data_IF_464715902456
#
_entry.id   IF_464715902456
#
_cell.length_a   1.000
_cell.length_b   1.000
_cell.length_c   1.000
_cell.angle_alpha   90.00
_cell.angle_beta   90.00
_cell.angle_gamma   90.00
#
_symmetry.space_group_name_H-M   'P 1'
#
loop_
_entity.id
_entity.type
_entity.pdbx_description
1 polymer ?
#
# COMPACT_ATOMS: atom_id res chain seq x y z
N UNK A 1 -14.52 10.07 -3.09
CA UNK A 1 -14.09 9.10 -2.11
C UNK A 1 -12.92 8.66 -1.68
N UNK A 2 -12.70 8.43 -0.69
CA UNK A 2 -11.28 8.40 -0.03
C UNK A 2 -11.51 6.58 0.91
N UNK A 3 -10.98 5.49 0.45
CA UNK A 3 -10.58 4.61 1.36
C UNK A 3 -9.60 4.37 2.19
N UNK A 4 -10.02 3.63 3.78
CA UNK A 4 -9.06 3.60 4.85
C UNK A 4 -9.64 1.76 4.59
N UNK A 5 -8.72 1.26 5.67
CA UNK A 5 -8.71 0.14 5.89
C UNK A 5 -9.31 -0.16 7.41
N UNK A 6 -9.34 0.61 8.36
CA UNK A 6 -10.01 0.84 9.24
C UNK A 6 -10.78 1.82 9.81
N UNK A 7 -11.66 1.43 11.16
CA UNK A 7 -13.02 2.24 11.24
C UNK A 7 -12.31 3.70 11.71
N UNK A 8 -11.07 3.78 12.93
CA UNK A 8 -10.67 4.74 13.61
C UNK A 8 -10.34 5.76 12.15
N UNK A 9 -9.10 4.89 11.31
CA UNK A 9 -8.59 6.09 10.12
C UNK A 9 -9.44 6.63 9.33
N UNK A 10 -10.87 5.93 8.84
CA UNK A 10 -12.04 6.57 8.45
C UNK A 10 -12.58 8.10 9.04
N UNK A 11 -12.88 7.38 10.83
CA UNK A 11 -13.11 8.48 11.46
C UNK A 11 -11.79 9.88 11.51
N UNK A 12 -11.01 9.51 11.93
CA UNK A 12 -9.38 10.49 12.09
C UNK A 12 -9.13 11.37 10.46
N UNK A 13 -9.55 10.75 9.72
CA UNK A 13 -9.33 11.47 8.47
C UNK A 13 -10.18 12.18 8.15
N UNK A 14 -11.76 11.76 8.34
CA UNK A 14 -12.55 12.80 7.65
C UNK A 14 -13.08 14.12 8.77
N UNK A 15 -12.30 13.90 10.23
CA UNK A 15 -12.10 14.62 10.95
C UNK A 15 -11.40 15.76 10.96
N UNK A 16 -10.10 15.09 10.53
CA UNK A 16 -8.61 16.13 9.60
C UNK A 16 -9.18 16.64 8.54
N UNK A 17 -10.25 16.40 7.56
CA UNK A 17 -10.06 16.94 5.95
C UNK A 17 -11.47 17.54 6.66
N UNK A 18 -11.81 18.06 7.83
CA UNK A 18 -12.97 19.00 8.02
C UNK A 18 -12.41 20.21 8.55
N UNK A 19 -11.14 19.74 9.06
CA UNK A 19 -10.65 21.03 10.15
C UNK A 19 -9.32 21.42 8.74
N UNK A 20 -9.56 21.44 7.72
CA UNK A 20 -8.83 21.42 6.57
C UNK A 20 -10.10 22.34 5.74
N UNK A 21 -11.36 22.35 5.91
CA UNK A 21 -12.23 23.01 5.25
C UNK A 21 -12.61 22.31 4.31
N UNK A 22 -12.48 20.61 3.81
CA UNK A 22 -13.18 20.13 3.13
C UNK A 22 -14.55 19.79 4.15
N UNK A 23 -15.72 19.69 3.13
CA UNK A 23 -17.01 18.83 3.45
C UNK A 23 -17.07 17.55 3.53
N UNK A 24 -16.38 16.88 4.37
CA UNK A 24 -16.41 15.29 4.56
C UNK A 24 -16.89 14.66 5.48
N UNK A 25 -17.54 13.50 5.20
CA UNK A 25 -18.23 12.52 5.91
C UNK A 25 -17.70 11.18 5.92
N UNK A 26 -17.65 10.49 7.51
CA UNK A 26 -16.76 9.16 7.64
C UNK A 26 -18.28 8.16 6.96
N UNK A 27 -17.76 6.78 6.78
CA UNK A 27 -18.59 5.86 6.77
C UNK A 27 -18.30 4.20 6.79
N UNK A 28 -19.00 3.86 7.49
CA UNK A 28 -18.13 2.05 7.95
C UNK A 28 -19.19 1.58 8.53
N UNK A 29 -19.20 0.47 8.47
CA UNK A 29 -19.64 -0.43 9.21
C UNK A 29 -20.20 -0.49 10.76
N UNK A 30 -19.63 0.36 11.46
CA UNK A 30 -19.94 0.79 13.13
C UNK A 30 -20.47 1.82 13.29
N UNK A 31 -20.92 2.53 12.21
CA UNK A 31 -21.55 3.66 12.28
C UNK A 31 -23.40 3.32 12.54
N UNK A 32 -24.11 3.98 13.50
CA UNK A 32 -25.35 4.04 13.52
C UNK A 32 -26.11 4.30 11.78
N UNK A 33 -27.05 2.78 12.09
CA UNK A 33 -28.20 2.87 10.44
C UNK A 33 -28.13 4.29 10.36
N UNK A 34 -29.27 5.10 10.72
CA UNK A 34 -29.82 6.07 10.35
C UNK A 34 -28.81 6.80 10.00
N UNK A 35 -27.54 7.11 10.76
CA UNK A 35 -26.22 8.48 10.00
C UNK A 35 -25.81 8.02 9.23
N UNK A 36 -25.64 6.36 8.79
CA UNK A 36 -25.01 5.79 7.87
C UNK A 36 -25.89 6.38 6.26
N UNK A 37 -27.51 5.64 6.55
CA UNK A 37 -27.97 5.72 5.79
C UNK A 37 -28.27 7.97 5.02
N UNK A 38 -28.08 8.79 6.09
CA UNK A 38 -28.38 10.14 6.04
C UNK A 38 -27.14 10.93 5.36
N UNK A 39 -25.34 9.97 5.66
CA UNK A 39 -24.64 10.56 4.97
C UNK A 39 -24.61 10.01 3.32
N UNK A 40 -25.12 8.99 3.38
CA UNK A 40 -25.21 8.25 1.82
C UNK A 40 -26.07 9.29 1.26
N UNK A 41 -27.42 9.30 1.53
CA UNK A 41 -28.15 10.46 1.04
C UNK A 41 -27.53 11.44 0.51
N UNK A 42 -27.06 12.16 1.67
CA UNK A 42 -26.11 14.11 1.26
C UNK A 42 -25.05 13.44 0.63
N UNK A 43 -23.84 12.11 -0.05
CA UNK A 43 -23.67 12.14 -0.64
C UNK A 43 -23.75 12.10 -2.51
N UNK A 44 -25.20 11.50 -2.74
CA UNK A 44 -25.73 11.19 -3.32
C UNK A 44 -26.60 12.25 -4.13
N UNK A 45 -26.82 13.58 -3.53
CA UNK A 45 -27.43 14.59 -3.42
C UNK A 45 -26.54 15.59 -3.99
N UNK A 46 -25.90 16.12 -2.57
CA UNK A 46 -25.00 17.14 -2.73
C UNK A 46 -23.62 16.83 -3.51
N UNK A 47 -23.23 17.82 -4.39
CA UNK A 47 -22.14 18.59 -5.16
C UNK A 47 -21.03 18.60 -3.73
N UNK A 48 -19.78 18.39 -4.14
CA UNK A 48 -18.60 18.57 -3.61
C UNK A 48 -18.06 17.48 -1.76
N UNK A 49 -18.88 17.11 -1.81
CA UNK A 49 -19.04 15.97 -0.43
C UNK A 49 -17.87 15.20 -0.50
N UNK A 50 -17.05 15.14 0.11
CA UNK A 50 -16.00 13.84 0.46
C UNK A 50 -16.59 12.67 1.57
N UNK A 51 -16.95 11.47 0.94
CA UNK A 51 -16.76 10.73 1.64
C UNK A 51 -15.84 9.61 2.02
N UNK A 52 -15.01 9.50 3.15
CA UNK A 52 -14.01 8.84 3.95
C UNK A 52 -14.66 7.69 4.49
N UNK A 53 -14.36 6.46 3.90
CA UNK A 53 -15.12 5.01 4.14
C UNK A 53 -14.04 3.80 4.02
N UNK A 54 -14.60 2.77 4.98
CA UNK A 54 -13.98 1.42 4.48
C UNK A 54 -14.42 0.70 3.36
N UNK A 55 -14.52 0.16 2.99
CA UNK A 55 -15.02 -1.26 1.81
C UNK A 55 -16.40 -1.71 2.18
N UNK A 56 -17.37 -1.27 3.24
CA UNK A 56 -18.47 -0.94 3.50
C UNK A 56 -19.31 -0.15 2.64
N UNK A 57 -18.58 0.67 1.89
CA UNK A 57 -19.13 1.75 1.29
C UNK A 57 -18.85 1.56 0.04
N UNK A 58 -19.57 0.30 -0.38
CA UNK A 58 -19.29 -0.42 -1.93
C UNK A 58 -20.50 -0.34 -2.37
N UNK A 59 -21.11 -1.57 -1.93
CA UNK A 59 -22.54 -2.14 -2.69
C UNK A 59 -23.52 -1.45 -2.85
N UNK A 60 -24.13 -0.83 -4.16
CA UNK A 60 -25.45 -0.28 -4.24
C UNK A 60 -25.20 1.43 -4.33
N UNK A 61 -24.10 2.13 -4.49
CA UNK A 61 -23.74 3.50 -4.68
C UNK A 61 -23.46 3.68 -6.40
N UNK A 62 -24.69 4.25 -6.86
CA UNK A 62 -24.51 4.66 -8.28
C UNK A 62 -24.86 6.35 -8.11
N UNK A 63 -23.49 7.35 -8.00
CA UNK A 63 -23.32 8.65 -8.01
C UNK A 63 -22.55 8.62 -9.13
N UNK A 64 -23.31 9.61 -10.43
CA UNK A 64 -22.67 9.26 -12.13
C UNK A 64 -21.27 10.30 -11.87
N UNK A 65 -21.37 11.06 -10.95
CA UNK A 65 -20.15 12.40 -10.50
C UNK A 65 -19.04 12.34 -9.86
N UNK A 66 -18.82 10.82 -9.80
CA UNK A 66 -17.39 11.03 -8.68
C UNK A 66 -16.31 11.29 -9.39
N UNK A 67 -15.67 12.59 -8.55
CA UNK A 67 -14.69 13.02 -9.74
C UNK A 67 -13.13 12.27 -9.07
N UNK A 68 -12.69 11.58 -8.22
CA UNK A 68 -12.00 10.85 -7.35
C UNK A 68 -12.70 9.93 -6.37
N UNK A 69 -11.56 9.04 -6.51
CA UNK A 69 -11.24 7.67 -5.50
C UNK A 69 -9.98 7.95 -5.38
N UNK A 70 -9.57 8.06 -3.64
CA UNK A 70 -8.72 7.86 -3.14
C UNK A 70 -8.67 7.21 -2.43
N UNK A 71 -7.05 6.07 -1.83
CA UNK A 71 -6.75 4.54 -1.29
C UNK A 71 -5.87 5.37 0.12
N UNK A 72 -5.86 5.82 0.78
CA UNK A 72 -5.19 5.84 1.36
C UNK A 72 -4.25 4.30 2.40
N UNK A 73 -4.71 3.39 1.96
CA UNK A 73 -4.46 2.12 2.25
C UNK A 73 -4.43 1.03 1.04
N UNK A 74 -3.57 0.10 1.01
CA UNK A 74 -3.79 -0.57 -0.28
C UNK A 74 -4.57 -1.46 -0.33
N UNK A 75 -5.45 -1.88 -1.19
CA UNK A 75 -6.36 -2.83 -1.26
C UNK A 75 -6.38 -4.23 -1.08
N UNK A 76 -6.93 -4.63 -1.04
CA UNK A 76 -6.63 -6.25 -0.64
C UNK A 76 -6.27 -7.30 -1.66
N UNK A 77 -6.84 -6.36 -3.26
CA UNK A 77 -6.81 -7.70 -4.19
C UNK A 77 -6.25 -6.18 -5.41
N UNK A 78 -6.09 -6.20 -6.46
CA UNK A 78 -6.80 -6.19 -7.62
C UNK A 78 -8.04 -5.72 -8.23
N UNK A 79 -9.12 -7.28 -8.15
CA UNK A 79 -10.67 -7.08 -8.06
C UNK A 79 -11.15 -5.77 -7.02
N UNK A 80 -10.73 -5.89 -5.96
CA UNK A 80 -11.16 -4.68 -5.11
C UNK A 80 -10.73 -2.77 -5.65
N UNK A 81 -9.07 -3.06 -5.74
CA UNK A 81 -9.01 -1.87 -6.64
C UNK A 81 -9.55 -1.28 -7.91
N UNK A 82 -9.85 -2.03 -8.61
CA UNK A 82 -10.46 -1.94 -10.05
C UNK A 82 -12.01 -1.98 -9.92
N UNK A 83 -12.74 -2.55 -8.84
CA UNK A 83 -14.20 -1.98 -8.62
C UNK A 83 -14.26 -1.06 -7.83
N UNK A 84 -13.33 -0.63 -6.78
CA UNK A 84 -13.50 0.52 -5.73
C UNK A 84 -13.14 1.84 -6.95
N UNK A 85 -12.14 2.27 -7.58
CA UNK A 85 -11.82 3.02 -8.45
C UNK A 85 -12.80 3.14 -9.90
N UNK A 86 -13.30 2.20 -10.12
CA UNK A 86 -14.63 2.18 -11.80
C UNK A 86 -15.80 2.80 -10.65
N UNK A 87 -15.78 3.72 -9.67
CA UNK A 87 -16.68 4.67 -8.96
C UNK A 87 -16.47 5.83 -9.70
N UNK A 88 -15.26 6.07 -9.60
CA UNK A 88 -15.10 7.73 -10.99
C UNK A 88 -15.21 7.99 -11.66
N UNK A 89 -16.17 9.00 -12.16
CA UNK A 89 -15.94 9.37 -13.65
C UNK A 89 -16.77 8.45 -14.75
N UNK A 90 -18.09 7.75 -13.92
CA UNK A 90 -19.76 6.98 -14.62
C UNK A 90 -20.40 7.79 -15.50
N UNK A 91 -19.75 9.34 -15.53
CA UNK A 91 -20.45 10.19 -16.82
C UNK A 91 -19.39 10.34 -17.89
N UNK A 92 -18.54 9.41 -17.88
CA UNK A 92 -17.47 9.45 -18.78
C UNK A 92 -16.77 10.77 -18.83
N UNK A 93 -16.62 11.53 -17.81
CA UNK A 93 -15.65 12.45 -17.58
C UNK A 93 -14.97 12.46 -16.81
N UNK A 94 -13.65 13.38 -16.79
CA UNK A 94 -12.22 13.28 -16.20
C UNK A 94 -12.31 12.75 -14.83
N UNK A 95 -11.75 11.98 -14.38
CA UNK A 95 -11.77 11.28 -12.90
C UNK A 95 -10.61 10.70 -12.21
N UNK A 96 -10.03 10.97 -11.39
CA UNK A 96 -8.44 10.53 -11.16
C UNK A 96 -9.01 9.35 -9.85
N UNK A 97 -8.19 8.08 -10.14
CA UNK A 97 -7.99 7.27 -9.04
C UNK A 97 -6.86 7.35 -8.37
N UNK A 98 -6.79 7.84 -7.11
CA UNK A 98 -5.19 8.44 -6.61
C UNK A 98 -4.85 7.32 -5.26
N UNK A 99 -3.57 6.57 -5.42
CA UNK A 99 -3.09 5.53 -4.15
C UNK A 99 -2.00 6.29 -3.54
N UNK A 100 -2.13 6.04 -2.25
CA UNK A 100 -0.67 5.90 -1.49
C UNK A 100 -0.84 4.96 -0.57
N UNK A 101 0.46 4.32 -0.87
CA UNK A 101 0.70 2.73 0.20
C UNK A 101 2.09 2.87 0.78
N UNK A 102 2.13 2.14 1.68
CA UNK A 102 3.90 1.93 2.71
C UNK A 102 3.58 0.75 2.93
N UNK A 103 4.96 0.44 2.97
CA UNK A 103 5.62 -0.82 3.80
C UNK A 103 4.38 -1.45 4.80
N UNK A 104 4.14 -0.64 6.00
CA UNK A 104 3.38 -0.45 7.26
C UNK A 104 2.00 -1.44 6.17
N UNK A 105 1.48 -1.24 4.99
CA UNK A 105 0.10 -1.86 4.63
C UNK A 105 0.16 -3.21 4.02
N UNK A 106 1.34 -3.49 3.68
CA UNK A 106 1.88 -4.81 3.63
C UNK A 106 2.18 -5.85 4.25
N UNK A 107 2.95 -5.38 5.71
CA UNK A 107 3.18 -5.97 6.75
C UNK A 107 1.53 -5.89 7.50
N UNK A 108 0.66 -5.44 7.45
CA UNK A 108 -0.58 -5.58 7.87
C UNK A 108 -1.70 -6.51 7.13
N UNK A 109 -1.63 -5.84 5.84
CA UNK A 109 -2.52 -7.37 4.93
C UNK A 109 -1.88 -8.68 5.05
N UNK A 110 -0.55 -8.90 4.97
CA UNK A 110 0.00 -10.08 5.24
C UNK A 110 -0.36 -10.72 6.73
N UNK A 111 -0.46 -9.88 7.28
CA UNK A 111 -0.60 -10.38 8.95
C UNK A 111 -2.33 -10.85 9.13
N UNK A 112 -3.06 -9.82 8.50
CA UNK A 112 -4.29 -10.12 8.37
C UNK A 112 -4.57 -11.61 7.73
N UNK A 113 -4.04 -12.21 6.84
CA UNK A 113 -3.95 -13.20 6.15
C UNK A 113 -3.77 -14.59 7.08
N UNK A 114 -2.14 -14.43 7.74
CA UNK A 114 -1.65 -15.09 8.59
C UNK A 114 -2.85 -15.08 9.50
N UNK A 115 -3.44 -14.33 10.35
CA UNK A 115 -4.44 -15.07 11.45
C UNK A 115 -5.54 -15.19 10.86
N UNK A 116 -6.14 -15.03 9.34
CA UNK A 116 -6.86 -16.35 9.63
C UNK A 116 -7.55 -17.33 9.44
N UNK A 117 -8.57 -17.76 10.11
CA UNK A 117 -8.88 -19.12 10.02
C UNK A 117 -9.68 -19.54 8.62
N UNK A 118 -9.31 -18.93 7.90
CA UNK A 118 -9.24 -19.81 6.68
C UNK A 118 -8.36 -21.44 6.33
N UNK A 119 -8.82 -21.53 5.29
CA UNK A 119 -7.87 -23.05 4.92
C UNK A 119 -6.76 -22.47 3.91
N UNK A 120 -5.75 -23.80 4.28
CA UNK A 120 -4.17 -23.16 3.54
C UNK A 120 -4.23 -22.70 1.92
N UNK A 121 -5.81 -23.50 0.90
CA UNK A 121 -5.62 -23.08 -0.28
C UNK A 121 -5.99 -21.55 -0.56
N UNK A 122 -7.13 -21.16 0.42
CA UNK A 122 -7.55 -19.99 0.43
C UNK A 122 -6.73 -18.73 0.99
N UNK A 123 -5.84 -19.16 1.53
CA UNK A 123 -5.03 -18.37 2.04
C UNK A 123 -3.76 -17.87 1.24
N UNK A 124 -3.64 -19.22 0.62
CA UNK A 124 -2.27 -19.45 -0.69
C UNK A 124 -3.11 -18.04 -1.86
N UNK A 125 -4.20 -18.55 -2.15
CA UNK A 125 -5.31 -17.64 -3.17
C UNK A 125 -5.16 -15.98 -2.61
N UNK A 126 -5.47 -15.83 -1.95
CA UNK A 126 -5.60 -14.13 -1.14
C UNK A 126 -3.90 -13.65 -1.11
N UNK A 127 -3.20 -14.44 -0.62
CA UNK A 127 -1.93 -14.05 -0.50
C UNK A 127 -1.00 -14.02 -2.30
N UNK A 128 -1.65 -14.88 -3.12
CA UNK A 128 -1.56 -14.12 -5.10
C UNK A 128 -2.17 -12.88 -4.97
N UNK A 129 -3.44 -12.88 -4.98
CA UNK A 129 -3.82 -11.47 -5.11
C UNK A 129 -3.40 -10.44 -4.56
N UNK A 130 -2.70 -10.36 -2.81
CA UNK A 130 -1.98 -9.70 -2.94
C UNK A 130 -0.67 -9.06 -3.41
N UNK A 131 -0.05 -10.20 -3.72
CA UNK A 131 1.18 -10.32 -4.27
C UNK A 131 0.95 -9.47 -5.78
N UNK A 132 -0.25 -9.83 -6.80
CA UNK A 132 -0.81 -9.02 -8.07
C UNK A 132 -1.00 -7.63 -7.56
N UNK A 133 -1.72 -7.25 -6.90
CA UNK A 133 -1.66 -6.00 -6.15
C UNK A 133 -0.56 -5.10 -5.97
N UNK A 134 0.24 -5.55 -5.19
CA UNK A 134 2.29 -5.36 -5.36
C UNK A 134 2.80 -4.79 -6.35
N UNK A 135 2.38 -6.37 -7.31
CA UNK A 135 3.11 -5.72 -8.19
C UNK A 135 2.44 -4.65 -9.36
N UNK A 136 1.48 -4.69 -9.49
CA UNK A 136 0.49 -3.14 -9.78
C UNK A 136 1.04 -2.08 -9.66
N UNK A 137 1.46 -1.70 -7.81
CA UNK A 137 1.72 -0.94 -7.13
C UNK A 137 3.11 -1.04 -7.87
N UNK A 138 4.16 -1.63 -7.79
CA UNK A 138 5.81 -1.03 -7.88
C UNK A 138 6.04 -1.57 -9.42
N UNK A 139 5.25 -1.56 -10.52
CA UNK A 139 5.55 -1.49 -11.63
C UNK A 139 5.95 -0.34 -12.49
N UNK A 140 6.72 -0.42 -13.04
CA UNK A 140 7.43 1.10 -14.23
C UNK A 140 7.17 1.65 -14.99
N UNK A 141 6.11 0.24 -15.77
CA UNK A 141 5.09 0.44 -16.94
C UNK A 141 3.85 1.07 -16.94
N UNK A 142 3.12 1.12 -17.96
CA UNK A 142 1.91 1.32 -17.87
C UNK A 142 0.96 0.66 -17.25
N UNK A 143 0.35 1.28 -16.18
CA UNK A 143 -0.37 0.86 -15.15
C UNK A 143 -2.14 -0.20 -15.69
N UNK A 144 -2.21 1.05 -16.63
CA UNK A 144 -3.75 0.53 -17.19
C UNK A 144 -3.27 -1.05 -17.83
N UNK A 145 -1.85 -1.42 -18.90
CA UNK A 145 -1.97 -2.60 -19.64
C UNK A 145 -1.61 -3.17 -18.48
N UNK A 146 -1.28 -3.10 -17.01
CA UNK A 146 -0.82 -4.39 -16.33
C UNK A 146 -2.33 -4.66 -15.62
N UNK A 147 -3.16 -3.21 -15.44
CA UNK A 147 -4.62 -3.70 -15.01
C UNK A 147 -5.70 -4.45 -15.77
N UNK A 148 -5.32 -4.37 -17.15
CA UNK A 148 -5.93 -4.93 -18.26
C UNK A 148 -5.68 -6.33 -18.25
N UNK A 149 -4.21 -6.92 -18.44
CA UNK A 149 -3.38 -7.63 -18.24
C UNK A 149 -4.08 -8.82 -17.38
N UNK A 150 -3.96 -8.65 -15.78
CA UNK A 150 -4.61 -9.05 -14.83
C UNK A 150 -5.90 -9.54 -15.44
N UNK A 151 -6.86 -9.04 -16.04
CA UNK A 151 -8.32 -9.44 -16.21
C UNK A 151 -8.63 -10.16 -17.39
N UNK A 152 -6.75 -10.66 -17.87
CA UNK A 152 -6.93 -11.54 -19.42
C UNK A 152 -6.96 -10.53 -21.09
N UNK A 153 -7.59 -8.91 -20.39
CA UNK A 153 -7.15 -8.46 -21.38
C UNK A 153 -6.59 -7.46 -22.18
N UNK A 154 -5.85 -7.11 -23.11
CA UNK A 154 -4.57 -6.42 -23.67
C UNK A 154 -5.12 -5.02 -24.17
N UNK A 155 -3.76 -4.07 -24.17
CA UNK A 155 -4.10 -3.06 -24.50
C UNK A 155 -2.57 -3.08 -25.49
N UNK A 156 -2.65 -2.85 -26.40
CA UNK A 156 -1.27 -2.95 -27.46
C UNK A 156 -0.71 -1.59 -26.71
N UNK A 157 -0.87 -0.17 -26.65
CA UNK A 157 -0.45 0.90 -26.19
C UNK A 157 -0.12 1.54 -25.32
N UNK A 158 0.54 1.65 -24.70
CA UNK A 158 0.63 2.77 -23.67
C UNK A 158 -0.58 3.83 -23.58
N UNK A 159 -1.53 3.99 -22.08
CA UNK A 159 -3.16 4.56 -21.82
C UNK A 159 -1.98 6.16 -22.12
N UNK A 160 -1.04 6.76 -21.91
CA UNK A 160 -1.02 8.19 -22.05
C UNK A 160 -1.85 8.88 -20.75
N UNK A 161 -2.25 7.94 -19.94
CA UNK A 161 -2.94 8.98 -18.52
C UNK A 161 -3.01 8.59 -17.41
N UNK A 162 -1.81 7.51 -17.34
CA UNK A 162 -1.52 6.99 -15.57
C UNK A 162 -0.02 7.77 -15.01
N UNK A 163 0.00 7.77 -14.04
CA UNK A 163 1.23 8.21 -13.55
C UNK A 163 2.35 8.10 -14.22
N UNK A 164 2.47 6.45 -14.33
CA UNK A 164 4.13 5.83 -14.98
C UNK A 164 4.02 6.35 -16.40
N UNK A 165 2.93 6.93 -16.91
CA UNK A 165 3.33 7.28 -18.86
C UNK A 165 3.12 8.61 -19.06
N UNK A 166 2.32 9.37 -18.01
CA UNK A 166 2.86 11.00 -17.77
C UNK A 166 4.23 11.22 -17.79
N UNK A 167 4.83 10.80 -15.89
CA UNK A 167 5.87 11.00 -15.62
C UNK A 167 6.99 9.34 -15.47
N UNK A 168 7.74 8.79 -16.74
CA UNK A 168 8.33 7.80 -16.85
C UNK A 168 9.71 7.75 -15.07
N UNK A 169 8.96 6.48 -15.14
CA UNK A 169 10.00 6.04 -13.50
C UNK A 169 11.08 5.72 -14.18
N UNK A 170 12.21 6.37 -13.32
CA UNK A 170 13.37 5.88 -13.82
C UNK A 170 13.96 4.60 -13.53
N UNK A 171 14.22 3.99 -13.45
CA UNK A 171 15.40 2.53 -13.34
C UNK A 171 16.52 2.50 -13.36
N UNK A 172 16.99 1.72 -12.11
CA UNK A 172 18.59 1.41 -12.58
C UNK A 172 18.69 -0.33 -11.46
N UNK A 173 19.92 -0.46 -12.15
CA UNK A 173 20.15 -1.74 -11.56
C UNK A 173 20.59 -2.12 -9.90
N UNK A 174 19.46 -2.22 -9.24
CA UNK A 174 19.15 -2.08 -7.97
C UNK A 174 20.14 -3.64 -7.47
N UNK A 175 20.82 -4.40 -8.08
CA UNK A 175 21.37 -5.53 -7.58
C UNK A 175 22.36 -5.46 -6.50
N UNK A 176 23.48 -4.67 -6.67
CA UNK A 176 24.08 -4.24 -5.35
C UNK A 176 23.23 -3.80 -4.25
N UNK A 177 22.43 -2.71 -4.16
CA UNK A 177 22.06 -2.32 -2.87
C UNK A 177 20.97 -3.59 -2.54
N UNK A 178 20.34 -3.89 -3.30
CA UNK A 178 19.64 -5.47 -2.55
C UNK A 178 20.69 -6.36 -1.74
N UNK A 179 21.48 -6.90 -2.20
CA UNK A 179 22.96 -7.47 -1.85
C UNK A 179 23.00 -6.55 -0.63
N UNK A 180 23.01 -5.70 -0.41
CA UNK A 180 23.21 -4.52 0.68
C UNK A 180 22.01 -5.39 2.09
N UNK A 181 20.64 -4.56 1.37
CA UNK A 181 20.10 -5.21 1.99
C UNK A 181 19.88 -6.36 2.48
N UNK A 182 19.75 -7.35 1.58
CA UNK A 182 19.94 -8.83 2.23
C UNK A 182 21.12 -9.43 3.21
N UNK A 183 22.24 -8.75 2.96
CA UNK A 183 23.62 -8.92 3.82
C UNK A 183 23.34 -8.46 5.58
N UNK A 184 22.50 -6.94 5.65
CA UNK A 184 22.53 -6.56 6.20
C UNK A 184 21.25 -7.60 7.69
N UNK A 185 20.12 -7.80 6.84
CA UNK A 185 19.10 -8.76 7.46
C UNK A 185 19.35 -9.95 8.38
N UNK A 186 20.40 -10.28 7.22
CA UNK A 186 21.10 -11.80 7.53
C UNK A 186 22.10 -11.72 8.79
N UNK A 187 23.45 -10.78 9.03
CA UNK A 187 24.48 -10.23 9.53
C UNK A 187 23.76 -9.69 11.12
N UNK A 188 22.31 -8.77 10.74
CA UNK A 188 21.80 -8.51 12.22
C UNK A 188 20.64 -9.60 13.24
N UNK A 189 21.23 -10.94 12.24
CA UNK A 189 20.29 -12.32 12.75
C UNK A 189 18.87 -12.33 12.58
N UNK A 190 18.44 -11.43 11.30
CA UNK A 190 17.27 -11.92 11.17
C UNK A 190 16.18 -11.22 12.45
N UNK A 191 16.86 -10.42 13.34
CA UNK A 191 15.47 -9.91 14.29
C UNK A 191 15.19 -8.81 14.55
N UNK A 192 15.49 -7.88 13.54
CA UNK A 192 15.18 -6.42 13.62
C UNK A 192 13.81 -6.06 12.15
N UNK A 193 13.02 -4.90 12.60
CA UNK A 193 12.45 -4.40 11.58
C UNK A 193 13.62 -3.53 10.88
N UNK A 194 12.73 -2.81 9.58
CA UNK A 194 12.76 -2.02 8.77
C UNK A 194 13.62 -0.95 8.93
N UNK A 195 13.24 -0.22 9.80
CA UNK A 195 13.94 1.19 10.45
C UNK A 195 15.22 0.73 10.79
N UNK A 196 15.60 -0.55 12.01
CA UNK A 196 16.23 -0.22 12.65
C UNK A 196 17.70 -0.98 11.55
N UNK A 197 17.55 -1.47 10.22
CA UNK A 197 18.39 -2.21 9.52
C UNK A 197 18.80 -0.92 8.53
N UNK A 198 17.72 0.26 8.41
CA UNK A 198 18.15 1.63 7.51
C UNK A 198 18.96 1.93 8.56
N UNK A 199 18.64 2.46 10.17
CA UNK A 199 20.00 2.99 10.55
C UNK A 199 21.43 1.99 10.61
N UNK A 200 21.35 0.88 10.85
CA UNK A 200 22.63 0.20 10.57
C UNK A 200 23.37 0.52 8.89
N UNK A 201 22.68 -0.10 7.72
CA UNK A 201 23.05 0.52 6.96
C UNK A 201 23.35 2.12 5.96
N UNK A 202 22.71 3.02 6.72
CA UNK A 202 23.43 4.12 6.85
C UNK A 202 24.38 4.80 7.57
N UNK A 203 24.65 3.87 8.98
CA UNK A 203 25.53 3.82 9.74
C UNK A 203 25.40 5.08 10.83
N UNK A 204 24.14 4.68 11.05
CA UNK A 204 23.62 5.54 12.41
C UNK A 204 23.89 4.97 13.68
N UNK A 205 24.63 5.96 14.39
CA UNK A 205 24.85 5.54 16.08
C UNK A 205 23.69 5.37 16.88
N UNK A 206 23.17 4.43 17.28
CA UNK A 206 22.60 4.75 18.30
C UNK A 206 22.33 3.45 19.52
N UNK A 207 22.14 3.34 20.61
CA UNK A 207 22.43 2.99 21.58
C UNK A 207 22.15 1.42 21.55
N UNK A 208 21.20 1.08 20.64
CA UNK A 208 20.35 -0.10 20.35
C UNK A 208 21.60 -0.66 19.68
N UNK A 209 22.05 -0.29 18.17
CA UNK A 209 23.53 -0.16 17.52
C UNK A 209 24.33 -0.81 18.34
N UNK A 210 25.23 -0.14 18.64
CA UNK A 210 26.19 -0.30 20.09
C UNK A 210 26.09 -1.36 21.31
N UNK A 211 24.65 -1.54 21.56
CA UNK A 211 24.63 -2.83 22.57
C UNK A 211 24.45 -3.98 22.03
N UNK A 212 23.78 -3.99 20.49
CA UNK A 212 24.03 -5.26 19.73
C UNK A 212 25.10 -5.63 18.94
N UNK A 213 26.42 -4.85 18.97
CA UNK A 213 27.74 -4.64 18.36
C UNK A 213 27.94 -4.90 17.05
N UNK A 214 26.35 -3.68 16.05
CA UNK A 214 26.30 -3.67 14.67
C UNK A 214 26.51 -2.46 14.46
N UNK A 215 27.55 -1.93 14.79
CA UNK A 215 28.72 -1.10 14.49
C UNK A 215 29.74 -1.05 14.09
N UNK A 216 30.12 -2.58 14.26
CA UNK A 216 31.46 -2.97 14.08
C UNK A 216 31.23 -4.28 12.70
N UNK A 217 29.67 -4.76 12.21
CA UNK A 217 29.45 -5.17 11.32
C UNK A 217 30.22 -4.81 9.72
N UNK A 218 30.14 -5.32 8.70
CA UNK A 218 30.91 -5.16 7.49
C UNK A 218 29.90 -4.85 6.35
N UNK A 219 28.43 -4.58 7.10
CA UNK A 219 26.85 -3.88 6.34
C UNK A 219 27.10 -2.29 7.46
N UNK A 220 27.41 -1.85 8.26
CA UNK A 220 27.77 -0.81 8.81
C UNK A 220 27.68 0.16 7.85
N UNK A 221 27.25 1.37 7.96
CA UNK A 221 27.47 2.55 6.97
C UNK A 221 27.40 2.17 5.19
N UNK A 222 27.37 0.94 5.03
CA UNK A 222 27.41 0.29 3.50
C UNK A 222 26.79 1.05 2.32
N UNK A 223 25.52 1.81 2.98
CA UNK A 223 24.37 2.00 2.08
C UNK A 223 24.39 3.65 2.18
N UNK A 224 25.50 4.71 2.92
CA UNK A 224 25.35 6.05 2.96
C UNK A 224 24.82 6.64 1.87
N UNK A 225 24.53 6.09 0.34
CA UNK A 225 24.20 6.87 -0.70
C UNK A 225 22.62 7.09 -1.08
N UNK A 226 21.93 5.99 -0.70
CA UNK A 226 20.28 6.09 -0.40
C UNK A 226 20.02 7.15 1.00
N UNK A 227 19.39 7.67 1.15
CA UNK A 227 18.26 8.48 2.07
C UNK A 227 17.61 7.16 2.73
N UNK A 228 16.69 7.24 3.59
CA UNK A 228 15.38 6.41 4.41
C UNK A 228 14.84 6.59 3.48
N UNK A 229 14.07 7.16 2.70
CA UNK A 229 12.86 6.85 2.02
C UNK A 229 13.52 5.99 0.76
N UNK A 230 14.54 6.43 0.34
CA UNK A 230 15.26 4.97 -0.99
C UNK A 230 15.41 3.37 -0.19
N UNK A 231 15.96 3.64 1.08
CA UNK A 231 15.81 2.66 1.68
C UNK A 231 14.63 2.23 2.19
N UNK A 232 13.53 2.44 2.16
CA UNK A 232 12.46 2.35 2.26
C UNK A 232 11.83 1.81 1.29
N UNK A 233 11.87 2.06 0.07
CA UNK A 233 11.44 1.84 -1.07
C UNK A 233 12.11 0.46 -1.60
N UNK A 234 13.23 0.11 -1.22
CA UNK A 234 14.21 -0.69 -1.28
C UNK A 234 13.55 -1.81 -0.81
N UNK A 235 12.95 -2.12 0.89
CA UNK A 235 13.00 -2.99 1.70
C UNK A 235 11.49 -3.41 1.10
N UNK A 236 10.56 -2.34 0.55
CA UNK A 236 9.28 -2.83 0.19
C UNK A 236 9.29 -3.20 -0.90
N UNK A 237 10.22 -3.09 -2.09
CA UNK A 237 10.35 -3.95 -3.47
C UNK A 237 10.51 -5.46 -2.95
N UNK A 238 12.06 -5.42 -2.10
CA UNK A 238 12.01 -7.12 -1.53
C UNK A 238 11.36 -7.95 -0.78
N UNK A 239 10.34 -7.01 -0.39
CA UNK A 239 9.23 -7.96 0.56
C UNK A 239 7.92 -8.35 -0.51
N UNK A 240 8.04 -7.07 -1.52
CA UNK A 240 7.23 -7.25 -2.49
C UNK A 240 7.02 -8.66 -3.47
N UNK A 241 8.50 -8.43 -3.92
CA UNK A 241 9.61 -9.49 -4.46
C UNK A 241 9.56 -10.68 -3.67
N UNK A 242 9.37 -10.93 -3.03
CA UNK A 242 9.16 -12.35 -1.62
C UNK A 242 10.72 -12.61 -1.45
N UNK A 243 11.67 -11.96 -1.68
CA UNK A 243 13.12 -12.18 -1.24
C UNK A 243 12.71 -12.24 0.34
N UNK A 244 12.22 -11.11 0.87
CA UNK A 244 12.25 -10.80 2.41
C UNK A 244 10.82 -11.10 2.61
N UNK A 245 10.74 -11.78 3.90
CA UNK A 245 9.47 -11.91 4.13
C UNK A 245 9.40 -11.30 5.73
N UNK A 246 8.07 -11.06 6.10
CA UNK A 246 7.62 -9.89 7.49
C UNK A 246 7.56 -11.30 8.56
N UNK A 247 8.23 -11.27 9.79
CA UNK A 247 8.04 -11.97 10.43
C UNK A 247 6.51 -11.12 11.55
N UNK A 248 5.74 -11.84 12.08
CA UNK A 248 4.72 -11.06 12.67
C UNK A 248 4.97 -11.50 14.06
N UNK A 249 5.12 -12.10 14.57
CA UNK A 249 5.18 -12.94 15.68
C UNK A 249 6.55 -11.81 16.35
N UNK A 250 7.28 -11.21 15.97
CA UNK A 250 8.43 -10.63 16.23
C UNK A 250 8.03 -9.03 15.89
N UNK A 251 7.08 -8.62 15.97
CA UNK A 251 7.30 -7.20 15.69
C UNK A 251 7.50 -6.68 14.95
N UNK A 252 7.16 -7.40 13.47
CA UNK A 252 7.79 -6.90 12.20
C UNK A 252 8.75 -7.00 11.41
N UNK A 253 9.82 -7.98 12.30
CA UNK A 253 10.97 -8.36 12.05
C UNK A 253 11.18 -8.91 10.46
N UNK A 254 12.22 -8.67 9.50
CA UNK A 254 12.57 -9.07 8.58
C UNK A 254 13.23 -10.18 8.59
N UNK A 255 13.35 -11.06 8.05
CA UNK A 255 13.89 -12.97 7.04
C UNK A 255 13.99 -12.62 6.43
N UNK A 256 15.00 -13.41 5.08
CA UNK A 256 15.05 -13.94 4.34
C UNK A 256 14.28 -15.09 4.28
N UNK A 257 14.20 -15.13 2.88
CA UNK A 257 13.31 -16.59 1.96
C UNK A 257 14.56 -17.07 1.68
N UNK A 258 13.80 -18.28 0.92
CA UNK A 258 14.98 -19.41 0.05
C UNK A 258 14.81 -18.56 -1.21
N UNK A 259 14.48 -17.51 -2.37
CA UNK A 259 14.37 -16.91 -3.26
C UNK A 259 15.70 -16.34 -3.55
#
# INVERSE_FOLDING_TARGET
IVYCLSRNKVDETAEWLRTKGVNALAYHAGMASDLRQNHQHRFLMEDGLVIVATIAFGMGIDKPNVRFVAHLDLPKSVEAYYQETGRAGRDGLPANAWMAYGLQDVITLRRMLADSSADEAHKRLEMHKLDAMLALCEQVHCRRQALLNYFGDHLEQPCNNCDTCLETVQTWDGTLVAQQALSCIYRTGQRFGVGYLIDVLRGKLTERIISSAHDKQSTFGIGKELDEQQWSSVFRQLVARGLVAVNFDHFGVLQLTDA
#
